data_IF_860368016662
#
_entry.id   IF_860368016662
#
_cell.length_a   1.000
_cell.length_b   1.000
_cell.length_c   1.000
_cell.angle_alpha   90.00
_cell.angle_beta   90.00
_cell.angle_gamma   90.00
#
_symmetry.space_group_name_H-M   'P 1'
#
loop_
_entity.id
_entity.type
_entity.pdbx_description
1 polymer ?
#
# COMPACT_ATOMS: atom_id res chain seq x y z
N UNK A 1 -49.38 -2.30 41.21
CA UNK A 1 -50.13 -1.23 40.29
C UNK A 1 -48.84 -0.62 39.97
N UNK A 2 -49.15 -0.86 38.81
CA UNK A 2 -47.61 0.21 38.22
C UNK A 2 -48.17 1.64 38.25
N UNK A 3 -46.61 2.38 38.38
CA UNK A 3 -46.91 4.10 38.54
C UNK A 3 -47.23 4.82 37.55
N UNK A 4 -47.71 5.92 37.78
CA UNK A 4 -48.07 7.15 36.99
C UNK A 4 -45.96 7.50 36.50
N UNK A 5 -46.34 7.43 35.09
CA UNK A 5 -45.32 7.94 34.57
C UNK A 5 -44.08 7.32 34.33
N UNK A 6 -44.60 5.79 34.25
CA UNK A 6 -43.11 4.98 34.09
C UNK A 6 -43.82 4.62 32.62
N UNK A 7 -42.30 4.25 31.62
CA UNK A 7 -43.13 3.89 30.14
C UNK A 7 -43.40 2.99 30.25
N UNK A 8 -44.66 2.46 29.42
CA UNK A 8 -45.16 1.24 29.12
C UNK A 8 -45.16 0.83 27.74
N UNK A 9 -44.41 -0.31 27.15
CA UNK A 9 -44.43 -1.05 25.92
C UNK A 9 -45.89 -1.19 25.46
N UNK A 10 -46.44 -0.60 24.59
CA UNK A 10 -47.66 -0.73 23.82
C UNK A 10 -48.03 -1.52 22.29
N UNK A 11 -48.47 -2.93 22.28
CA UNK A 11 -47.92 -3.26 21.01
C UNK A 11 -48.88 -3.11 19.86
N UNK A 12 -49.70 -1.86 19.67
CA UNK A 12 -50.88 -0.99 19.32
C UNK A 12 -50.29 0.04 18.71
N UNK A 13 -51.00 0.54 17.86
CA UNK A 13 -51.71 2.03 17.29
C UNK A 13 -52.30 3.00 18.17
N UNK A 14 -53.23 1.69 18.67
CA UNK A 14 -54.39 2.12 19.20
C UNK A 14 -54.02 2.88 20.69
N UNK A 15 -54.15 3.72 21.23
CA UNK A 15 -53.71 4.38 22.35
C UNK A 15 -55.21 3.94 23.57
N UNK A 16 -54.72 3.23 24.52
CA UNK A 16 -55.93 3.44 25.36
C UNK A 16 -56.14 4.77 26.05
N UNK A 17 -57.65 4.29 26.42
CA UNK A 17 -58.36 6.10 27.22
C UNK A 17 -57.21 6.09 28.52
N UNK A 18 -56.99 7.54 29.06
CA UNK A 18 -56.02 7.61 30.05
C UNK A 18 -54.50 7.56 29.66
N UNK A 19 -54.15 7.61 29.10
CA UNK A 19 -52.98 7.20 27.87
C UNK A 19 -52.59 7.75 27.41
N UNK A 20 -50.84 8.46 27.16
CA UNK A 20 -50.85 9.09 26.07
C UNK A 20 -49.06 8.45 25.12
N UNK A 21 -49.32 8.72 24.35
CA UNK A 21 -47.58 8.46 23.43
C UNK A 21 -46.50 9.27 23.81
N UNK A 22 -45.43 8.84 24.26
CA UNK A 22 -44.60 9.34 24.98
C UNK A 22 -43.40 10.17 23.37
N UNK A 23 -43.91 10.97 23.18
CA UNK A 23 -43.19 11.26 21.80
C UNK A 23 -42.80 12.85 22.18
N UNK A 24 -41.84 13.85 23.28
CA UNK A 24 -41.79 14.94 23.43
C UNK A 24 -42.72 15.95 23.88
N UNK A 25 -44.10 15.94 23.90
CA UNK A 25 -45.15 16.37 24.16
C UNK A 25 -45.01 17.18 25.47
N UNK A 26 -45.12 18.57 25.93
CA UNK A 26 -45.79 19.05 27.25
C UNK A 26 -47.06 19.06 27.40
N UNK A 27 -47.14 18.50 29.07
CA UNK A 27 -48.73 18.56 29.29
C UNK A 27 -49.31 19.60 30.61
N UNK A 28 -50.54 20.02 30.92
CA UNK A 28 -50.70 20.71 32.33
C UNK A 28 -50.06 19.82 33.56
N UNK A 29 -50.00 20.33 34.39
CA UNK A 29 -49.20 19.79 35.33
C UNK A 29 -50.41 19.88 36.68
N UNK A 30 -50.87 20.75 36.44
CA UNK A 30 -51.97 21.32 37.47
C UNK A 30 -53.42 20.09 37.21
N UNK A 31 -53.80 19.98 35.76
CA UNK A 31 -54.42 18.47 35.49
C UNK A 31 -53.88 17.22 35.85
N UNK A 32 -52.44 16.94 35.39
CA UNK A 32 -51.99 15.67 36.18
C UNK A 32 -50.89 15.81 37.24
N UNK A 33 -51.34 16.04 38.64
CA UNK A 33 -50.24 16.02 39.58
C UNK A 33 -49.27 15.12 39.82
N UNK A 34 -49.83 13.54 39.30
CA UNK A 34 -48.64 12.70 39.59
C UNK A 34 -47.85 12.63 38.27
N UNK A 35 -48.40 12.85 37.50
CA UNK A 35 -47.47 12.98 36.25
C UNK A 35 -46.40 13.91 36.31
N UNK A 36 -46.55 14.83 36.25
CA UNK A 36 -45.92 16.15 37.03
C UNK A 36 -44.69 15.58 38.60
N UNK A 37 -45.17 14.36 39.54
CA UNK A 37 -43.90 14.55 40.29
C UNK A 37 -43.33 13.38 39.16
N UNK A 38 -43.67 12.68 38.54
CA UNK A 38 -42.44 12.05 37.80
C UNK A 38 -41.70 12.54 36.26
N UNK A 39 -42.20 13.54 35.90
CA UNK A 39 -41.56 14.80 34.92
C UNK A 39 -41.76 16.04 35.40
N UNK A 40 -41.37 16.74 36.46
CA UNK A 40 -41.43 17.86 36.48
C UNK A 40 -41.03 19.08 35.58
N UNK A 41 -40.37 18.71 34.84
CA UNK A 41 -40.47 19.78 33.62
C UNK A 41 -42.21 19.99 32.64
N UNK A 42 -42.22 19.13 32.97
CA UNK A 42 -43.88 19.34 32.42
C UNK A 42 -43.94 19.01 31.19
N UNK A 43 -42.73 18.03 30.69
CA UNK A 43 -42.42 17.40 29.24
C UNK A 43 -42.59 15.73 29.38
N UNK A 44 -43.16 15.55 28.40
CA UNK A 44 -43.06 13.48 28.50
C UNK A 44 -41.90 13.63 27.77
N UNK A 45 -41.05 12.59 27.85
CA UNK A 45 -39.76 12.19 26.94
C UNK A 45 -40.48 11.69 25.79
N UNK A 46 -39.35 12.47 24.50
CA UNK A 46 -39.75 11.47 23.22
C UNK A 46 -38.84 9.69 23.43
N UNK A 47 -39.52 8.80 23.43
CA UNK A 47 -38.70 8.06 23.25
C UNK A 47 -39.01 7.05 21.92
N UNK A 48 -39.74 7.61 20.84
CA UNK A 48 -39.89 7.03 19.83
C UNK A 48 -38.12 6.36 19.36
N UNK A 49 -38.25 5.32 18.71
CA UNK A 49 -36.92 4.62 18.70
C UNK A 49 -35.76 4.29 19.88
N UNK A 50 -36.35 4.90 20.66
CA UNK A 50 -35.18 4.42 22.02
C UNK A 50 -35.48 3.19 23.16
N UNK A 51 -33.96 2.60 23.58
CA UNK A 51 -34.09 1.90 23.81
C UNK A 51 -34.25 1.99 25.77
N UNK A 52 -34.58 2.03 26.16
CA UNK A 52 -34.91 2.09 28.20
C UNK A 52 -34.00 1.62 28.27
N UNK A 53 -32.62 1.92 28.41
CA UNK A 53 -31.30 1.55 29.42
C UNK A 53 -31.10 1.77 31.47
N UNK A 54 -31.27 1.49 31.73
CA UNK A 54 -30.67 1.66 33.69
C UNK A 54 -29.63 3.06 33.66
N UNK A 55 -30.36 3.63 34.70
CA UNK A 55 -29.08 4.42 34.67
C UNK A 55 -28.14 3.99 35.83
N UNK A 56 -27.31 4.83 36.11
CA UNK A 56 -25.87 4.72 36.91
C UNK A 56 -25.29 5.90 36.98
N UNK A 57 -23.87 5.86 37.91
CA UNK A 57 -23.36 6.67 38.77
C UNK A 57 -22.47 7.49 37.62
N UNK A 58 -22.52 8.59 37.70
CA UNK A 58 -22.30 9.39 36.29
C UNK A 58 -23.44 9.94 34.79
N UNK A 59 -24.12 9.58 35.15
CA UNK A 59 -25.60 9.60 34.05
C UNK A 59 -26.32 9.89 34.46
N UNK A 60 -27.23 11.61 33.94
CA UNK A 60 -28.50 12.14 35.04
C UNK A 60 -29.55 10.80 34.36
N UNK A 61 -30.47 11.04 34.75
CA UNK A 61 -32.34 10.29 34.59
C UNK A 61 -32.74 11.05 33.53
N UNK A 62 -33.23 10.15 32.64
CA UNK A 62 -33.40 10.65 31.41
C UNK A 62 -32.73 11.68 30.21
N UNK A 63 -31.37 11.70 30.62
CA UNK A 63 -30.06 11.73 29.43
C UNK A 63 -30.15 10.52 28.53
N UNK A 64 -29.88 11.22 27.34
CA UNK A 64 -30.03 10.67 26.08
C UNK A 64 -28.54 10.19 25.76
N UNK A 65 -28.76 8.93 25.18
CA UNK A 65 -27.34 8.07 24.79
C UNK A 65 -27.09 8.24 23.50
N UNK A 66 -26.22 7.83 22.41
CA UNK A 66 -25.98 7.84 21.42
C UNK A 66 -25.69 6.39 20.92
N UNK A 67 -25.93 6.00 19.89
CA UNK A 67 -25.58 4.65 19.72
C UNK A 67 -24.00 4.56 19.03
N UNK A 68 -23.36 3.61 19.67
CA UNK A 68 -21.75 3.61 19.32
C UNK A 68 -21.57 2.39 19.36
N UNK A 69 -20.03 1.77 18.25
CA UNK A 69 -19.64 0.66 18.29
C UNK A 69 -18.36 0.92 19.14
N UNK A 70 -18.28 -0.41 20.30
CA UNK A 70 -17.24 -0.66 21.14
C UNK A 70 -16.08 -0.85 20.28
N UNK A 71 -14.84 -0.04 21.03
CA UNK A 71 -13.47 0.24 19.96
C UNK A 71 -12.85 -1.46 20.05
N UNK A 72 -12.19 -1.48 19.35
CA UNK A 72 -12.20 -2.90 18.61
C UNK A 72 -10.94 -2.74 17.06
N UNK A 73 -10.22 -3.06 17.04
CA UNK A 73 -9.19 -3.37 15.99
C UNK A 73 -9.17 -4.86 14.88
N UNK A 74 -8.87 -4.43 13.86
CA UNK A 74 -8.38 -5.77 12.56
C UNK A 74 -7.32 -6.17 12.59
N UNK A 75 -6.74 -7.25 12.15
CA UNK A 75 -5.84 -7.34 11.97
C UNK A 75 -5.83 -7.66 9.84
N UNK A 76 -4.83 -6.79 9.32
CA UNK A 76 -4.74 -6.88 7.94
C UNK A 76 -3.45 -7.70 7.20
N UNK A 77 -3.59 -7.84 6.09
CA UNK A 77 -2.37 -8.43 4.88
C UNK A 77 -2.44 -8.12 3.92
N UNK A 78 -1.31 -7.59 3.19
CA UNK A 78 -1.05 -7.49 1.60
C UNK A 78 -0.71 -8.99 1.26
N UNK A 79 -0.87 -9.13 -0.24
CA UNK A 79 -0.49 -10.53 -0.93
C UNK A 79 0.97 -10.22 -1.25
N UNK A 80 1.68 -10.84 -1.63
CA UNK A 80 2.66 -11.04 -2.56
C UNK A 80 2.60 -10.00 -3.71
N UNK A 81 3.54 -9.66 -4.81
CA UNK A 81 3.97 -8.73 -5.63
C UNK A 81 5.04 -9.58 -6.28
N UNK A 82 4.93 -9.98 -7.75
CA UNK A 82 5.75 -10.10 -8.76
C UNK A 82 5.70 -9.04 -9.40
N UNK A 83 7.18 -8.56 -10.14
CA UNK A 83 7.62 -7.30 -10.83
C UNK A 83 7.66 -7.57 -11.95
N UNK A 84 7.89 -9.03 -12.39
CA UNK A 84 8.46 -9.45 -13.59
C UNK A 84 10.18 -9.47 -13.87
N UNK A 85 10.44 -9.49 -15.03
CA UNK A 85 11.31 -9.15 -16.23
C UNK A 85 11.63 -8.23 -16.49
N UNK A 86 12.88 -7.29 -16.31
CA UNK A 86 12.77 -5.52 -17.36
C UNK A 86 13.84 -6.06 -18.01
N UNK A 87 14.29 -5.25 -19.26
CA UNK A 87 15.51 -5.43 -19.58
C UNK A 87 15.88 -3.66 -19.78
N UNK A 88 17.40 -3.58 -19.55
CA UNK A 88 18.22 -2.57 -19.74
C UNK A 88 18.01 -1.86 -21.26
N UNK A 89 18.49 -0.61 -21.39
CA UNK A 89 18.76 -0.32 -22.39
C UNK A 89 19.82 -0.48 -23.31
N UNK A 90 20.04 -0.71 -24.58
CA UNK A 90 21.22 -0.73 -25.42
C UNK A 90 22.21 -0.08 -25.35
N UNK A 91 23.32 -0.39 -25.41
CA UNK A 91 24.95 0.27 -25.18
C UNK A 91 25.45 -0.41 -25.95
N UNK A 92 26.04 0.59 -26.95
CA UNK A 92 27.41 0.27 -28.15
C UNK A 92 28.31 0.55 -27.93
N UNK A 93 29.67 -0.60 -27.83
CA UNK A 93 31.08 0.20 -27.56
C UNK A 93 31.64 0.47 -28.86
N UNK A 94 31.32 0.21 -30.12
CA UNK A 94 31.84 0.75 -31.48
C UNK A 94 33.52 -0.22 -31.20
N UNK A 95 33.73 0.93 -32.24
CA UNK A 95 35.61 -0.07 -33.11
C UNK A 95 36.42 0.72 -31.89
N UNK A 96 37.23 -0.57 -31.69
CA UNK A 96 38.05 -0.57 -30.78
C UNK A 96 39.49 -0.32 -31.21
N UNK A 97 40.57 0.32 -31.27
CA UNK A 97 42.57 0.11 -31.35
C UNK A 97 42.90 -0.40 -30.68
N UNK A 98 44.24 -1.48 -31.49
CA UNK A 98 44.60 -1.55 -30.24
C UNK A 98 46.05 -0.31 -30.17
N UNK A 99 47.29 -0.87 -29.84
CA UNK A 99 48.63 -0.16 -29.71
C UNK A 99 49.48 -0.43 -31.24
N UNK A 100 50.03 0.14 -31.15
CA UNK A 100 51.11 0.33 -32.37
C UNK A 100 52.16 -0.95 -31.71
N UNK A 101 52.69 -1.87 -32.29
CA UNK A 101 53.91 -2.21 -32.04
C UNK A 101 54.55 -3.57 -32.75
N UNK A 102 55.50 -4.33 -32.88
CA UNK A 102 55.57 -5.38 -33.92
C UNK A 102 56.63 -4.92 -34.39
N UNK A 103 57.38 -3.71 -34.62
CA UNK A 103 58.98 -3.16 -35.06
C UNK A 103 59.70 -4.52 -34.67
N UNK A 104 60.29 -5.19 -36.01
CA UNK A 104 61.72 -5.46 -35.51
C UNK A 104 62.22 -5.55 -36.56
N UNK A 105 63.59 -6.14 -37.01
CA UNK A 105 64.93 -6.06 -37.90
C UNK A 105 65.25 -7.67 -37.63
N UNK A 106 65.82 -8.06 -39.10
CA UNK A 106 66.15 -9.60 -39.37
C UNK A 106 67.73 -9.01 -40.21
N UNK A 107 68.61 -10.00 -39.44
CA UNK A 107 70.17 -9.87 -40.34
C UNK A 107 70.12 -11.61 -40.72
N UNK A 108 70.94 -11.97 -41.64
CA UNK A 108 71.25 -13.09 -42.03
C UNK A 108 72.47 -12.89 -43.01
N UNK A 109 73.37 -13.65 -42.48
CA UNK A 109 75.13 -14.09 -43.18
C UNK A 109 74.47 -14.80 -44.16
N UNK A 110 75.30 -14.67 -45.73
CA UNK A 110 75.27 -15.66 -46.66
C UNK A 110 76.43 -15.57 -47.29
N UNK A 111 76.93 -16.99 -47.63
CA UNK A 111 77.97 -16.81 -48.85
C UNK A 111 77.59 -16.89 -49.97
N UNK A 112 77.66 -16.16 -50.70
CA UNK A 112 77.58 -15.44 -52.41
C UNK A 112 78.42 -16.58 -53.25
N UNK A 113 78.25 -17.34 -54.49
CA UNK A 113 78.92 -17.97 -55.44
C UNK A 113 79.62 -16.49 -55.51
N UNK A 114 81.23 -17.29 -56.03
CA UNK A 114 81.73 -15.96 -56.77
C UNK A 114 81.84 -15.74 -58.63
N UNK A 115 81.79 -14.33 -58.48
CA UNK A 115 81.42 -13.54 -59.54
C UNK A 115 82.46 -13.90 -60.43
N UNK A 116 82.66 -14.88 -61.53
CA UNK A 116 83.62 -15.94 -62.35
C UNK A 116 85.45 -15.94 -62.10
N UNK A 117 85.46 -16.53 -62.55
CA UNK A 117 86.97 -17.74 -62.80
C UNK A 117 87.80 -16.68 -61.53
N UNK A 118 87.63 -17.61 -60.20
CA UNK A 118 89.05 -17.63 -59.29
C UNK A 118 88.70 -16.71 -58.40
N UNK A 119 88.01 -15.82 -58.22
CA UNK A 119 87.21 -15.04 -56.80
C UNK A 119 87.02 -16.26 -55.69
N UNK A 120 87.23 -15.54 -54.56
CA UNK A 120 87.55 -15.84 -53.35
C UNK A 120 86.16 -15.23 -52.75
N UNK A 121 85.60 -16.61 -52.09
CA UNK A 121 84.30 -16.43 -51.27
C UNK A 121 84.35 -15.43 -50.30
N UNK A 122 82.87 -14.31 -50.76
CA UNK A 122 82.95 -13.29 -50.00
C UNK A 122 81.67 -13.48 -48.80
N UNK A 123 81.82 -13.21 -47.95
CA UNK A 123 80.87 -13.21 -46.66
C UNK A 123 80.27 -11.88 -46.62
N UNK A 124 79.05 -11.63 -46.48
CA UNK A 124 78.03 -10.60 -45.86
C UNK A 124 78.51 -10.49 -44.67
N UNK A 125 79.00 -9.33 -44.32
CA UNK A 125 79.24 -9.27 -42.58
C UNK A 125 78.01 -8.58 -42.16
N UNK A 126 77.35 -7.40 -42.94
CA UNK A 126 76.36 -7.22 -43.01
C UNK A 126 75.79 -6.02 -44.19
N UNK A 127 74.24 -6.31 -44.47
CA UNK A 127 74.02 -5.53 -45.61
C UNK A 127 72.33 -5.20 -45.29
N UNK A 128 72.04 -4.54 -44.95
CA UNK A 128 70.80 -4.22 -45.39
C UNK A 128 70.22 -3.51 -47.03
N UNK A 129 71.16 -3.54 -47.82
CA UNK A 129 70.93 -3.72 -49.61
C UNK A 129 70.46 -4.82 -50.14
N UNK A 130 69.91 -6.19 -49.69
CA UNK A 130 69.01 -6.83 -50.05
C UNK A 130 67.37 -6.81 -49.61
N UNK A 131 66.68 -6.15 -50.39
CA UNK A 131 65.34 -6.40 -50.16
C UNK A 131 64.77 -7.55 -49.40
N UNK A 132 64.05 -7.83 -48.33
CA UNK A 132 63.08 -9.03 -48.34
C UNK A 132 62.17 -8.97 -49.22
N UNK A 133 61.21 -10.29 -49.47
CA UNK A 133 60.04 -10.18 -50.07
C UNK A 133 59.19 -9.55 -48.80
N UNK A 134 57.90 -9.06 -48.98
CA UNK A 134 56.95 -8.40 -48.27
C UNK A 134 56.03 -9.66 -47.97
N UNK A 135 56.46 -9.56 -46.26
CA UNK A 135 55.32 -10.20 -45.60
C UNK A 135 54.95 -9.63 -44.28
N UNK A 136 54.31 -10.62 -43.48
CA UNK A 136 54.28 -10.06 -41.93
C UNK A 136 52.62 -9.92 -41.91
N UNK A 137 51.97 -9.45 -42.83
CA UNK A 137 50.30 -9.16 -42.35
C UNK A 137 49.61 -10.51 -41.73
N UNK A 138 49.42 -10.25 -40.62
CA UNK A 138 48.42 -11.00 -40.10
C UNK A 138 47.35 -10.28 -38.74
N UNK A 139 46.68 -11.16 -38.22
CA UNK A 139 45.45 -10.50 -37.17
C UNK A 139 45.37 -11.43 -36.25
N UNK A 140 45.19 -10.81 -35.09
CA UNK A 140 45.12 -11.44 -33.47
C UNK A 140 43.12 -11.23 -33.62
N UNK A 141 43.05 -12.07 -32.50
CA UNK A 141 41.76 -12.07 -31.79
C UNK A 141 41.94 -11.89 -30.55
N UNK A 142 41.14 -11.12 -30.42
CA UNK A 142 40.76 -10.39 -28.62
C UNK A 142 39.11 -11.04 -27.91
N UNK A 143 39.79 -11.67 -27.43
CA UNK A 143 38.58 -12.31 -26.37
C UNK A 143 38.15 -10.55 -25.07
N UNK A 144 37.13 -10.62 -25.05
CA UNK A 144 36.37 -9.87 -24.36
C UNK A 144 35.92 -10.91 -23.19
N UNK A 145 34.80 -11.57 -23.26
CA UNK A 145 33.98 -12.41 -22.27
C UNK A 145 33.03 -11.67 -21.89
N UNK A 146 32.04 -12.33 -21.43
CA UNK A 146 30.58 -11.92 -21.03
C UNK A 146 31.16 -11.10 -19.43
N UNK A 147 29.78 -9.79 -19.37
CA UNK A 147 30.08 -9.27 -17.84
C UNK A 147 28.38 -9.45 -17.68
N UNK A 148 27.87 -8.92 -16.36
CA UNK A 148 26.47 -8.67 -15.80
C UNK A 148 26.81 -7.61 -14.82
N UNK A 149 25.68 -6.92 -14.60
CA UNK A 149 25.50 -5.62 -13.45
C UNK A 149 24.11 -5.92 -12.58
N UNK A 150 24.28 -5.50 -11.30
CA UNK A 150 23.40 -5.87 -10.47
C UNK A 150 22.72 -3.58 -10.33
N UNK A 151 21.55 -3.78 -9.93
CA UNK A 151 20.99 -2.40 -9.99
C UNK A 151 19.93 -2.89 -8.68
N UNK A 152 20.56 -1.68 -7.93
CA UNK A 152 19.52 -1.52 -6.51
C UNK A 152 18.25 -0.93 -6.61
N UNK A 153 17.45 -1.23 -6.08
CA UNK A 153 15.76 -0.72 -6.91
C UNK A 153 15.11 0.09 -5.33
N UNK A 154 16.35 0.05 -4.29
CA UNK A 154 15.59 0.69 -3.25
C UNK A 154 14.18 0.24 -2.55
N UNK A 155 13.80 0.71 -1.14
CA UNK A 155 12.68 0.75 -0.22
C UNK A 155 11.34 1.89 -1.06
N UNK A 156 10.07 1.26 -0.90
CA UNK A 156 9.00 2.00 -1.20
C UNK A 156 7.83 1.71 -0.38
N UNK A 157 7.06 2.27 -0.21
CA UNK A 157 5.57 2.39 0.72
C UNK A 157 4.53 2.36 0.09
N UNK A 158 3.08 2.02 0.76
CA UNK A 158 1.45 1.96 0.05
C UNK A 158 0.97 3.09 1.08
N UNK A 159 0.19 3.23 0.53
CA UNK A 159 -1.34 3.89 1.26
C UNK A 159 -1.85 2.98 1.54
N UNK A 160 -2.44 2.98 2.46
CA UNK A 160 -3.76 2.14 2.67
C UNK A 160 -4.93 2.88 3.27
N UNK A 161 -6.17 2.64 2.74
CA UNK A 161 -7.56 3.00 2.76
C UNK A 161 -8.54 1.75 3.40
N UNK A 162 -9.53 2.03 4.25
CA UNK A 162 -10.32 1.19 4.88
C UNK A 162 -11.41 2.04 4.80
N UNK A 163 -12.12 1.64 3.90
CA UNK A 163 -13.84 2.08 3.32
C UNK A 163 -14.74 2.26 5.07
N UNK A 164 -15.79 2.69 5.09
CA UNK A 164 -16.73 2.23 6.21
C UNK A 164 -17.69 1.24 5.26
N UNK A 165 -18.02 0.85 6.78
CA UNK A 165 -18.47 -0.38 6.75
C UNK A 165 -19.92 -0.28 8.08
N UNK A 166 -21.11 -0.26 7.41
CA UNK A 166 -22.02 -0.68 8.77
C UNK A 166 -23.36 0.07 8.00
N UNK A 167 -24.33 0.15 8.64
CA UNK A 167 -25.54 0.82 8.87
C UNK A 167 -26.21 2.09 9.18
N UNK A 168 -26.93 2.80 9.11
CA UNK A 168 -27.00 4.30 9.79
C UNK A 168 -27.25 4.36 11.23
N UNK A 169 -27.36 3.20 11.71
CA UNK A 169 -27.50 2.73 13.50
C UNK A 169 -26.84 1.89 13.95
N UNK A 170 -25.99 1.49 15.22
CA UNK A 170 -26.06 0.36 15.41
C UNK A 170 -27.05 -0.28 16.87
N UNK A 171 -27.25 -1.48 15.91
CA UNK A 171 -28.17 -1.97 16.34
C UNK A 171 -28.42 -3.53 17.02
N UNK A 172 -29.33 -4.11 17.92
CA UNK A 172 -29.43 -5.38 18.88
C UNK A 172 -30.91 -5.80 18.19
N UNK A 173 -30.93 -6.97 17.86
CA UNK A 173 -31.91 -7.72 17.86
C UNK A 173 -33.43 -6.64 18.65
N UNK A 174 -34.32 -5.96 17.77
CA UNK A 174 -35.35 -5.76 18.79
C UNK A 174 -36.74 -5.91 17.61
N UNK A 175 -37.96 -5.48 18.81
CA UNK A 175 -39.29 -5.02 18.45
C UNK A 175 -39.85 -3.93 18.26
N UNK A 176 -40.64 -3.42 17.45
CA UNK A 176 -40.84 -2.11 17.82
C UNK A 176 -42.62 -2.10 18.76
N UNK A 177 -42.16 -1.48 19.49
CA UNK A 177 -43.47 -1.10 20.65
C UNK A 177 -43.65 0.47 20.61
N UNK A 178 -44.83 0.42 20.62
CA UNK A 178 -45.22 1.76 21.28
C UNK A 178 -44.98 2.31 22.42
N UNK A 179 -43.88 3.41 22.89
CA UNK A 179 -44.36 3.84 24.35
C UNK A 179 -45.02 4.61 24.74
N UNK A 180 -45.83 4.25 25.59
CA UNK A 180 -47.09 4.84 26.34
C UNK A 180 -46.55 5.02 27.56
N UNK A 181 -47.49 6.30 28.52
CA UNK A 181 -47.55 6.88 29.63
C UNK A 181 -48.81 6.87 29.86
N UNK A 182 -49.09 6.39 31.59
CA UNK A 182 -50.35 6.95 32.27
C UNK A 182 -50.28 8.13 32.45
N UNK A 183 -51.65 9.17 32.74
CA UNK A 183 -51.68 10.67 32.94
C UNK A 183 -52.05 10.82 33.83
N UNK A 184 -52.62 9.77 34.97
CA UNK A 184 -53.54 9.65 36.17
C UNK A 184 -53.60 8.22 37.20
#
# INVERSE_FOLDING_TARGET
MYPVGAPIPWPSDTIPAGYALMQGQSFDKAAYPLLALAYPSGIIPDLRRLIIKGGYVGRAVLSYEADGIKSHTHSASASSADLGTKYTSSFDYGWKSSNTTGAHNHSAGGVYGGDSIGGKSRVQHDGNNQLTSLNGDHAHTTYIGPHSHSVYIGSHSHSVTVSAVGNAENTVRNIAFNYIVRLA
#
